data_IF_602282893876
#
_entry.id   IF_602282893876
#
_cell.length_a   1.000
_cell.length_b   1.000
_cell.length_c   1.000
_cell.angle_alpha   90.00
_cell.angle_beta   90.00
_cell.angle_gamma   90.00
#
_symmetry.space_group_name_H-M   'P 1'
#
loop_
_entity.id
_entity.type
_entity.pdbx_description
1 polymer ?
#
# COMPACT_ATOMS: atom_id res chain seq x y z
N UNK A 1 3.33 9.55 -10.43
CA UNK A 1 2.61 9.82 -8.78
C UNK A 1 3.35 9.75 -7.70
N UNK A 2 3.15 11.00 -7.17
CA UNK A 2 4.25 11.10 -5.74
C UNK A 2 3.15 10.84 -4.74
N UNK A 3 4.10 10.10 -3.43
CA UNK A 3 3.34 9.56 -2.24
C UNK A 3 1.96 10.42 -1.42
N UNK A 4 1.83 11.38 -1.58
CA UNK A 4 0.76 12.31 -1.85
C UNK A 4 -1.00 11.83 -2.37
N UNK A 5 -0.72 11.90 -3.25
CA UNK A 5 -1.18 11.77 -4.48
C UNK A 5 -1.98 10.10 -4.57
N UNK A 6 -0.98 9.23 -4.21
CA UNK A 6 -0.97 7.94 -4.11
C UNK A 6 -1.67 7.40 -2.77
N UNK A 7 -1.46 8.20 -1.69
CA UNK A 7 -2.62 8.07 -0.49
C UNK A 7 -3.33 8.67 -0.08
N UNK A 8 -3.53 9.40 -1.07
CA UNK A 8 -5.23 10.38 -1.29
C UNK A 8 -5.91 9.34 -2.06
N UNK A 9 -5.80 8.58 -3.18
CA UNK A 9 -6.18 7.45 -3.61
C UNK A 9 -6.67 6.17 -2.87
N UNK A 10 -5.55 5.79 -2.31
CA UNK A 10 -5.71 4.23 -1.62
C UNK A 10 -6.87 4.98 -0.37
N UNK A 11 -6.66 5.79 0.69
CA UNK A 11 -7.39 6.08 1.58
C UNK A 11 -8.62 6.33 1.12
N UNK A 12 -9.21 7.08 0.03
CA UNK A 12 -10.49 7.42 -0.55
C UNK A 12 -11.07 5.60 -1.09
N UNK A 13 -10.32 5.23 -1.15
CA UNK A 13 -11.00 3.48 -0.92
C UNK A 13 -11.08 3.06 0.29
N UNK A 14 -10.02 3.59 1.11
CA UNK A 14 -10.42 2.60 2.50
C UNK A 14 -10.66 3.77 3.29
N UNK A 15 -11.67 4.74 3.71
CA UNK A 15 -11.64 5.78 4.69
C UNK A 15 -11.06 5.52 6.13
N UNK A 16 -12.19 4.65 6.32
CA UNK A 16 -11.57 3.81 7.73
C UNK A 16 -10.42 3.24 8.36
N UNK A 17 -9.32 3.24 7.47
CA UNK A 17 -7.98 2.95 7.54
C UNK A 17 -6.45 3.78 7.53
N UNK A 18 -5.72 3.28 8.01
CA UNK A 18 -4.54 4.41 8.35
C UNK A 18 -3.48 3.60 7.30
N UNK A 19 -2.36 4.30 7.07
CA UNK A 19 -1.13 3.45 6.58
C UNK A 19 -0.28 3.19 7.47
N UNK A 20 0.32 1.65 8.08
CA UNK A 20 0.89 1.27 8.72
C UNK A 20 2.34 0.70 8.12
N UNK A 21 2.15 0.52 6.87
CA UNK A 21 3.39 -0.26 5.73
C UNK A 21 3.40 0.86 4.59
N UNK A 22 4.79 0.99 4.35
CA UNK A 22 5.15 1.86 2.70
C UNK A 22 6.05 1.29 2.01
N UNK A 23 5.52 0.92 0.80
CA UNK A 23 6.74 0.55 0.07
C UNK A 23 6.68 1.09 -1.28
N UNK A 24 7.88 1.36 -2.31
CA UNK A 24 7.86 1.91 -3.52
C UNK A 24 8.80 1.23 -4.37
N UNK A 25 8.23 1.16 -6.05
CA UNK A 25 9.15 0.69 -6.70
C UNK A 25 8.90 1.86 -7.91
N UNK A 26 9.55 1.55 -8.92
CA UNK A 26 9.16 2.35 -10.10
C UNK A 26 7.73 2.30 -10.74
N UNK A 27 7.09 0.74 -10.31
CA UNK A 27 5.85 0.59 -10.76
C UNK A 27 4.50 1.47 -10.07
N UNK A 28 5.05 1.71 -8.83
CA UNK A 28 3.90 1.47 -7.59
C UNK A 28 4.05 2.29 -6.78
N UNK A 29 3.18 2.43 -5.29
CA UNK A 29 3.13 2.78 -4.28
C UNK A 29 2.47 1.64 -3.64
N UNK A 30 3.16 1.16 -3.03
CA UNK A 30 2.62 -0.11 -2.00
C UNK A 30 2.11 -0.17 -0.44
N UNK A 31 1.18 0.13 0.04
CA UNK A 31 0.58 0.66 1.19
C UNK A 31 -0.20 -0.81 1.92
N UNK A 32 0.76 -1.34 3.27
CA UNK A 32 -0.47 -2.00 4.30
C UNK A 32 -1.39 -1.41 4.93
N UNK A 33 -2.26 -1.71 5.73
CA UNK A 33 -3.24 -0.56 6.07
C UNK A 33 -4.04 -1.32 6.99
N UNK A 34 -4.26 -0.56 8.24
CA UNK A 34 -4.61 -1.09 9.34
C UNK A 34 -5.97 -0.30 9.41
N UNK A 35 -7.11 -1.10 10.62
CA UNK A 35 -8.26 0.10 11.14
C UNK A 35 -7.60 0.82 12.20
N UNK A 36 -8.60 2.28 12.18
CA UNK A 36 -8.48 3.39 12.44
C UNK A 36 -8.74 2.89 14.36
N UNK A 37 -7.88 3.11 15.12
CA UNK A 37 -7.96 2.81 16.41
C UNK A 37 -7.11 1.15 16.73
N UNK A 38 -6.82 0.75 15.66
CA UNK A 38 -6.11 -0.42 16.60
C UNK A 38 -4.84 -0.57 16.56
N UNK A 39 -3.90 -0.82 17.33
CA UNK A 39 -2.84 -0.89 17.40
C UNK A 39 -1.94 -2.26 16.80
N UNK A 40 -1.21 -1.73 15.46
CA UNK A 40 -0.82 -2.40 14.26
C UNK A 40 0.38 -3.18 15.29
N UNK A 41 0.30 -4.43 15.13
CA UNK A 41 1.76 -5.09 15.53
C UNK A 41 2.30 -5.28 14.12
N UNK A 42 3.62 -5.32 14.49
CA UNK A 42 4.77 -5.67 13.58
C UNK A 42 5.15 -6.89 13.35
N UNK A 43 4.73 -7.69 11.61
CA UNK A 43 5.26 -9.16 11.99
C UNK A 43 4.07 -10.57 12.43
N UNK A 44 2.84 -9.27 12.32
CA UNK A 44 1.31 -10.49 12.25
C UNK A 44 1.27 -10.64 10.36
N UNK A 45 1.46 -12.12 9.89
CA UNK A 45 0.65 -12.00 8.86
C UNK A 45 -1.23 -12.14 8.89
N UNK A 46 -1.40 -11.16 7.86
CA UNK A 46 -2.72 -11.15 7.64
C UNK A 46 -3.02 -9.94 6.81
N UNK A 47 -2.36 -8.88 7.24
CA UNK A 47 -2.35 -7.15 6.47
C UNK A 47 -2.69 -7.49 5.21
N UNK A 48 -3.37 -7.16 4.29
CA UNK A 48 -3.51 -7.03 2.80
C UNK A 48 -2.92 -6.16 2.42
N UNK A 49 -1.59 -5.66 1.49
CA UNK A 49 -1.10 -5.08 0.89
C UNK A 49 -2.13 -4.65 -0.32
N UNK A 50 -1.74 -3.21 -0.48
CA UNK A 50 -2.44 -2.44 -1.90
C UNK A 50 -1.20 -1.61 -2.68
N UNK A 51 -1.24 -2.03 -4.07
CA UNK A 51 -0.16 -1.42 -4.74
C UNK A 51 -1.53 -0.40 -5.51
N UNK A 52 -1.01 1.38 -5.93
CA UNK A 52 -1.69 1.82 -6.10
C UNK A 52 -0.68 2.52 -7.97
N UNK A 53 -0.67 2.02 -8.28
CA UNK A 53 -0.39 1.85 -10.34
C UNK A 53 0.38 3.99 -10.53
N UNK A 54 1.71 3.58 -10.95
CA UNK A 54 1.90 5.00 -10.84
C UNK A 54 1.42 6.10 -11.91
N UNK A 55 1.15 5.33 -13.04
CA UNK A 55 1.10 5.52 -14.09
C UNK A 55 -0.86 5.97 -14.41
N UNK A 56 -1.62 4.84 -13.87
CA UNK A 56 -2.79 4.75 -13.90
C UNK A 56 -3.44 5.69 -12.83
N UNK A 57 -2.84 5.38 -11.61
CA UNK A 57 -3.83 5.61 -10.08
C UNK A 57 -4.62 4.57 -9.81
N UNK A 58 -4.68 3.64 -10.23
CA UNK A 58 -5.56 2.31 -10.02
C UNK A 58 -5.05 1.42 -8.73
N UNK A 59 -6.07 0.91 -7.81
CA UNK A 59 -5.87 0.12 -6.51
C UNK A 59 -5.80 -1.04 -6.91
N UNK A 60 -4.79 -1.86 -6.48
CA UNK A 60 -4.92 -3.52 -6.82
C UNK A 60 -4.23 -4.02 -5.74
N UNK A 61 -5.47 -4.80 -4.83
CA UNK A 61 -4.95 -5.53 -3.54
C UNK A 61 -3.97 -7.20 -3.91
N UNK A 62 -2.74 -6.99 -3.55
CA UNK A 62 -1.45 -8.09 -3.79
C UNK A 62 -1.98 -9.18 -2.87
N UNK A 63 -2.76 -10.01 -3.72
CA UNK A 63 -2.87 -11.48 -2.78
C UNK A 63 -1.87 -12.01 -3.66
N UNK A 64 -1.14 -13.20 -3.27
CA UNK A 64 -0.35 -14.24 -3.11
C UNK A 64 -1.02 -14.79 -4.54
N UNK A 65 -0.20 -15.17 -5.62
CA UNK A 65 -0.81 -15.96 -7.10
C UNK A 65 -1.74 -14.79 -7.91
N UNK A 66 -1.90 -13.67 -7.74
CA UNK A 66 -2.23 -12.30 -8.82
C UNK A 66 -1.57 -11.70 -9.79
N UNK A 67 -2.28 -11.87 -10.90
CA UNK A 67 -1.41 -11.01 -12.14
C UNK A 67 -0.64 -9.74 -10.85
N UNK A 68 -1.50 -9.13 -10.35
CA UNK A 68 -1.10 -7.83 -9.87
C UNK A 68 -0.19 -8.00 -8.59
N UNK A 69 0.49 -9.13 -7.52
CA UNK A 69 0.83 -9.42 -6.75
C UNK A 69 2.15 -9.57 -7.57
N UNK A 70 2.52 -10.41 -8.80
CA UNK A 70 3.03 -10.83 -9.78
C UNK A 70 4.11 -9.28 -10.56
N UNK A 71 3.07 -8.66 -10.89
CA UNK A 71 3.37 -7.32 -11.25
C UNK A 71 4.06 -6.48 -10.79
N UNK A 72 3.47 -6.34 -8.89
CA UNK A 72 3.91 -5.17 -7.80
C UNK A 72 4.96 -5.30 -6.98
N UNK A 73 5.11 -6.57 -6.76
CA UNK A 73 5.86 -7.30 -5.62
C UNK A 73 7.42 -7.10 -5.53
N UNK A 74 7.78 -7.69 -7.08
CA UNK A 74 9.28 -7.05 -7.45
C UNK A 74 9.85 -5.88 -7.31
N UNK A 75 11.10 -5.93 -6.61
CA UNK A 75 11.57 -4.70 -6.54
C UNK A 75 11.12 -3.50 -5.53
N UNK A 76 9.80 -4.05 -4.65
CA UNK A 76 9.51 -2.95 -3.41
C UNK A 76 10.37 -2.79 -2.63
N UNK A 77 10.87 -1.53 -2.05
CA UNK A 77 11.93 -1.18 -1.62
C UNK A 77 11.08 -0.18 -0.61
N UNK A 78 11.49 -0.93 0.92
CA UNK A 78 10.46 -0.31 2.03
C UNK A 78 11.10 1.11 2.38
N UNK A 79 10.11 1.87 2.58
CA UNK A 79 10.19 3.39 3.00
C UNK A 79 9.77 3.99 4.29
N UNK A 80 9.85 4.64 4.56
CA UNK A 80 9.16 5.37 6.12
C UNK A 80 7.84 5.56 5.48
N UNK A 81 7.00 5.58 6.33
CA UNK A 81 5.75 6.46 6.46
C UNK A 81 6.33 7.43 6.84
N UNK A 82 5.63 8.71 5.94
CA UNK A 82 5.98 10.08 6.48
C UNK A 82 4.83 10.38 7.70
N UNK A 83 5.22 10.65 8.91
CA UNK A 83 4.05 11.77 10.40
C UNK A 83 3.74 12.82 9.71
N UNK A 84 2.88 12.30 9.76
CA UNK A 84 1.31 13.74 9.58
C UNK A 84 1.72 14.62 10.55
#
# INVERSE_FOLDING_TARGET
MDYSQARAIVLESFPHKKVVRLFESDLCWNFTLAELGETYITNIPGNVSYAVDKETGEVFPLFPGSDAFWKYMPDLKKVPVPEE
#
